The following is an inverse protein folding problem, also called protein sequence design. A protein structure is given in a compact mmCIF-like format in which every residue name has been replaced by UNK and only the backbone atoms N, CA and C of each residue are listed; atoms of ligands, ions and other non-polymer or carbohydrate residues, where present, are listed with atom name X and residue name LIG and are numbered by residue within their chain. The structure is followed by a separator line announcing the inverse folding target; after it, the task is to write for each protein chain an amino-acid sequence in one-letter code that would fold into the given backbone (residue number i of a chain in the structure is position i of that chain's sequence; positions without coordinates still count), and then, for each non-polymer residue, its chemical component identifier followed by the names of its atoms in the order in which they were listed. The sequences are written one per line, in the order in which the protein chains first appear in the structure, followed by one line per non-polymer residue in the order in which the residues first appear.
data_IF_848835218567
#
_entry.id   IF_848835218567
#
_cell.length_a   1.000
_cell.length_b   1.000
_cell.length_c   1.000
_cell.angle_alpha   90.00
_cell.angle_beta   90.00
_cell.angle_gamma   90.00
#
_symmetry.space_group_name_H-M   'P 1'
#
loop_
_entity.id
_entity.type
_entity.pdbx_description
1 polymer ?
#
# COMPACT_ATOMS: atom_id res chain seq x y z
N UNK A 1 39.60 -6.20 -17.18
CA UNK A 1 40.18 -4.52 -16.49
C UNK A 1 39.27 -4.05 -17.19
N UNK A 2 38.58 -3.29 -15.99
CA UNK A 2 39.26 -2.12 -14.59
C UNK A 2 37.80 -2.30 -13.68
N UNK A 3 38.14 -3.10 -12.03
CA UNK A 3 37.88 -2.60 -10.89
C UNK A 3 37.81 -1.19 -10.89
N UNK A 4 36.67 -0.79 -10.48
CA UNK A 4 37.12 1.37 -9.30
C UNK A 4 36.34 0.40 -7.98
N UNK A 5 37.29 0.18 -7.36
CA UNK A 5 37.06 -0.14 -5.51
C UNK A 5 37.69 1.21 -5.46
N UNK A 6 36.86 2.24 -4.84
CA UNK A 6 37.38 3.27 -3.62
C UNK A 6 36.32 3.47 -3.05
N UNK A 7 36.81 3.40 -1.85
CA UNK A 7 36.55 3.55 -0.50
C UNK A 7 36.79 4.89 -0.09
N UNK A 8 36.04 5.50 0.73
CA UNK A 8 36.15 6.43 1.73
C UNK A 8 35.22 6.48 2.13
N UNK A 9 34.93 6.27 3.49
CA UNK A 9 35.60 6.49 4.82
C UNK A 9 35.07 7.60 5.65
N UNK A 10 33.95 7.05 6.53
CA UNK A 10 33.47 7.87 8.16
C UNK A 10 33.83 9.36 7.48
N UNK A 11 32.51 9.95 7.44
CA UNK A 11 32.34 11.49 8.91
C UNK A 11 31.12 10.63 9.63
N UNK A 12 31.94 10.89 11.09
CA UNK A 12 31.27 10.46 12.50
C UNK A 12 30.85 11.80 13.09
N UNK A 13 29.53 11.08 13.64
CA UNK A 13 29.11 12.06 14.63
C UNK A 13 28.21 13.30 15.04
N UNK A 14 27.03 13.30 15.39
CA UNK A 14 26.58 14.29 16.33
C UNK A 14 25.26 14.02 15.85
N UNK A 15 24.47 13.97 16.78
CA UNK A 15 24.19 13.66 18.33
C UNK A 15 23.02 13.19 18.71
N UNK A 16 22.85 12.98 19.90
CA UNK A 16 21.49 12.45 20.82
C UNK A 16 20.63 13.83 20.65
N UNK A 17 19.63 13.22 20.28
CA UNK A 17 18.38 13.93 21.01
C UNK A 17 17.37 12.64 21.03
N UNK A 18 17.47 12.61 22.44
CA UNK A 18 16.19 11.87 23.31
C UNK A 18 14.88 12.71 23.45
N UNK A 19 14.28 12.19 22.20
CA UNK A 19 12.47 12.98 21.76
C UNK A 19 11.77 11.59 22.08
N UNK A 20 11.42 11.14 23.77
CA UNK A 20 10.24 10.38 23.97
C UNK A 20 9.12 11.25 24.37
N UNK A 21 8.42 12.01 23.20
CA UNK A 21 6.97 12.71 23.17
C UNK A 21 5.96 12.24 22.06
N UNK A 22 4.62 11.88 22.73
CA UNK A 22 3.86 11.13 22.37
C UNK A 22 4.27 9.83 21.37
N UNK A 23 4.01 9.23 22.94
CA UNK A 23 3.01 8.63 23.72
C UNK A 23 1.79 9.07 22.63
N UNK A 24 1.75 7.97 21.44
CA UNK A 24 0.08 7.76 21.24
C UNK A 24 -0.39 6.91 22.18
N UNK A 25 -1.18 7.87 23.46
CA UNK A 25 -2.25 7.33 23.91
C UNK A 25 -2.75 6.78 23.49
N UNK A 26 -3.26 5.25 24.00
CA UNK A 26 -4.14 4.18 23.80
C UNK A 26 -5.27 5.12 23.99
N UNK A 27 -5.80 5.47 22.69
CA UNK A 27 -6.90 6.13 22.17
C UNK A 27 -8.24 5.33 22.76
N UNK A 28 -9.31 5.40 23.89
CA UNK A 28 -9.92 4.48 24.44
C UNK A 28 -10.49 4.10 22.54
N UNK A 29 -10.72 2.32 23.33
CA UNK A 29 -11.98 1.50 22.57
C UNK A 29 -12.81 2.20 21.99
N UNK A 30 -12.72 3.33 21.33
CA UNK A 30 -14.67 3.89 21.36
C UNK A 30 -14.99 3.22 19.90
N UNK A 31 -15.38 2.08 20.07
CA UNK A 31 -16.29 1.18 19.22
C UNK A 31 -16.24 1.79 17.86
N UNK A 32 -15.59 1.75 16.89
CA UNK A 32 -15.46 2.46 15.73
C UNK A 32 -15.70 1.67 14.66
N UNK A 33 -16.76 1.34 14.32
CA UNK A 33 -17.12 1.38 12.73
C UNK A 33 -16.63 2.24 11.84
N UNK A 34 -16.24 3.37 11.95
CA UNK A 34 -15.40 4.22 10.98
C UNK A 34 -13.77 3.94 10.88
N UNK A 35 -13.60 4.40 9.63
CA UNK A 35 -11.91 3.85 9.63
C UNK A 35 -11.07 4.88 9.99
N UNK A 36 -10.19 4.68 10.16
CA UNK A 36 -9.20 5.70 10.57
C UNK A 36 -8.41 6.36 9.28
N UNK A 37 -8.00 7.57 9.18
CA UNK A 37 -7.75 8.31 8.22
C UNK A 37 -6.75 7.80 7.09
N UNK A 38 -5.78 7.25 8.13
CA UNK A 38 -4.88 6.23 7.31
C UNK A 38 -5.09 5.36 6.60
N UNK A 39 -5.99 4.47 6.99
CA UNK A 39 -7.08 3.25 6.17
C UNK A 39 -7.73 3.97 5.64
N UNK A 40 -8.33 4.80 5.42
CA UNK A 40 -9.03 5.58 4.16
C UNK A 40 -8.27 6.00 3.25
N UNK A 41 -7.08 6.33 3.58
CA UNK A 41 -6.05 6.77 2.31
C UNK A 41 -5.45 5.25 1.48
N UNK A 42 -5.46 4.05 2.31
CA UNK A 42 -4.68 3.50 2.11
C UNK A 42 -5.63 2.72 0.82
N UNK A 43 -7.30 2.36 1.63
CA UNK A 43 -8.00 1.91 1.00
C UNK A 43 -8.67 2.95 -0.47
N UNK A 44 -8.35 4.40 -0.96
CA UNK A 44 -8.57 4.88 -1.78
C UNK A 44 -7.46 4.61 -3.11
N UNK A 45 -6.13 4.47 -2.35
CA UNK A 45 -4.89 4.11 -3.38
C UNK A 45 -5.42 2.83 -4.07
N UNK A 46 -5.44 1.89 -2.85
CA UNK A 46 -6.31 0.69 -3.33
C UNK A 46 -7.01 0.48 -4.59
N UNK A 47 -8.50 1.08 -4.45
CA UNK A 47 -9.08 1.44 -5.59
C UNK A 47 -8.77 2.28 -6.72
N UNK A 48 -7.68 3.28 -6.59
CA UNK A 48 -7.33 3.77 -7.88
C UNK A 48 -6.56 2.68 -8.66
N UNK A 49 -5.85 1.87 -7.98
CA UNK A 49 -4.74 0.50 -8.45
C UNK A 49 -5.86 -0.36 -9.09
N UNK A 50 -6.41 -0.72 -8.64
CA UNK A 50 -8.01 -1.42 -8.88
C UNK A 50 -8.32 -1.36 -10.40
N UNK A 51 -9.02 0.24 -10.72
CA UNK A 51 -9.48 1.14 -11.68
C UNK A 51 -8.24 1.00 -12.69
N UNK A 52 -7.29 1.00 -12.55
CA UNK A 52 -6.13 0.99 -13.57
C UNK A 52 -5.77 -0.84 -13.98
N UNK A 53 -5.95 -1.74 -13.27
CA UNK A 53 -5.90 -2.98 -13.45
C UNK A 53 -6.87 -3.13 -14.25
N UNK A 54 -7.96 -3.25 -13.75
CA UNK A 54 -9.54 -3.13 -15.01
C UNK A 54 -9.29 -2.92 -15.98
N UNK A 55 -8.98 -1.28 -16.08
CA UNK A 55 -8.33 -0.47 -17.54
C UNK A 55 -7.19 -1.07 -18.35
N UNK A 56 -6.78 -1.82 -18.28
CA UNK A 56 -5.34 -2.09 -18.57
C UNK A 56 -6.21 -3.42 -19.35
N UNK A 57 -6.86 -4.33 -18.65
CA UNK A 57 -7.56 -5.62 -19.16
C UNK A 57 -8.74 -5.39 -19.94
N UNK A 58 -9.11 -4.15 -20.16
CA UNK A 58 -10.31 -3.74 -20.98
C UNK A 58 -9.98 -3.33 -22.23
N UNK A 59 -8.57 -2.72 -22.42
CA UNK A 59 -7.53 -2.01 -23.56
C UNK A 59 -7.24 -3.26 -24.07
N UNK A 60 -6.70 -4.17 -23.36
CA UNK A 60 -6.37 -5.19 -23.96
C UNK A 60 -6.75 -6.22 -24.87
N UNK A 61 -7.23 -5.25 -26.51
CA UNK A 61 -6.91 -6.06 -27.89
C UNK A 61 -7.07 -7.61 -28.03
N UNK A 62 -6.16 -8.28 -27.17
CA UNK A 62 -5.50 -9.87 -27.35
C UNK A 62 -6.41 -10.94 -26.75
N UNK A 63 -7.61 -10.12 -25.66
CA UNK A 63 -8.04 -10.83 -24.83
C UNK A 63 -9.28 -11.35 -25.36
N UNK A 64 -9.86 -12.00 -25.38
CA UNK A 64 -11.68 -12.18 -25.53
C UNK A 64 -12.40 -11.68 -24.82
N UNK A 65 -13.60 -11.36 -24.95
CA UNK A 65 -14.41 -10.34 -23.64
C UNK A 65 -14.96 -11.09 -22.45
N UNK A 66 -14.77 -12.74 -23.16
CA UNK A 66 -15.61 -13.70 -22.03
C UNK A 66 -13.96 -13.84 -20.45
N UNK A 67 -12.79 -13.96 -21.38
CA UNK A 67 -11.84 -14.10 -20.62
C UNK A 67 -11.50 -12.63 -19.50
N UNK A 68 -11.85 -11.37 -20.16
CA UNK A 68 -11.39 -10.21 -19.53
C UNK A 68 -12.54 -9.74 -18.52
N UNK A 69 -13.76 -10.59 -18.91
CA UNK A 69 -14.91 -10.79 -17.37
C UNK A 69 -14.21 -11.09 -16.21
N UNK A 70 -14.08 -12.37 -16.59
CA UNK A 70 -13.19 -13.54 -15.52
C UNK A 70 -11.60 -12.70 -14.78
N UNK A 71 -11.03 -12.33 -15.87
CA UNK A 71 -9.88 -11.54 -15.13
C UNK A 71 -9.92 -10.36 -14.53
N UNK A 72 -11.39 -9.67 -14.60
CA UNK A 72 -11.99 -8.16 -14.14
C UNK A 72 -12.55 -8.74 -12.71
N UNK A 73 -12.96 -10.24 -12.41
CA UNK A 73 -13.51 -10.35 -11.04
C UNK A 73 -12.46 -10.81 -10.27
N UNK A 74 -11.55 -11.66 -10.79
CA UNK A 74 -10.64 -11.87 -10.11
C UNK A 74 -9.51 -10.94 -9.28
N UNK A 75 -9.70 -9.63 -10.21
CA UNK A 75 -8.78 -8.57 -9.49
C UNK A 75 -9.74 -8.00 -8.97
N UNK A 76 -11.22 -7.51 -8.68
CA UNK A 76 -11.95 -7.21 -7.93
C UNK A 76 -11.91 -8.23 -6.61
N UNK A 77 -11.80 -9.50 -6.60
CA UNK A 77 -11.65 -10.52 -5.55
C UNK A 77 -10.59 -9.95 -5.03
N UNK A 78 -9.36 -10.16 -5.19
CA UNK A 78 -7.89 -9.62 -5.10
C UNK A 78 -8.13 -8.63 -4.07
N UNK A 79 -8.60 -7.58 -4.87
CA UNK A 79 -8.48 -6.08 -4.05
C UNK A 79 -9.91 -5.88 -3.14
N UNK A 80 -10.64 -6.46 -3.35
CA UNK A 80 -11.63 -6.79 -2.16
C UNK A 80 -10.66 -7.43 -1.04
N UNK A 81 -10.64 -8.37 -1.01
CA UNK A 81 -9.18 -9.06 0.44
C UNK A 81 -8.69 -8.13 0.72
N UNK A 82 -7.57 -7.46 -0.08
CA UNK A 82 -6.57 -6.28 0.48
C UNK A 82 -7.59 -5.26 1.70
N UNK A 83 -8.83 -4.69 0.72
CA UNK A 83 -9.42 -3.49 1.66
C UNK A 83 -9.82 -4.22 2.89
N UNK A 84 -10.36 -5.49 2.83
CA UNK A 84 -10.76 -5.80 3.66
C UNK A 84 -9.77 -6.38 5.19
N UNK A 85 -8.56 -6.55 4.93
CA UNK A 85 -7.09 -6.41 5.64
C UNK A 85 -6.91 -4.92 6.05
N UNK A 86 -7.19 -4.10 5.09
CA UNK A 86 -7.33 -2.81 6.12
C UNK A 86 -7.90 -2.07 6.91
N UNK A 87 -9.00 -2.63 6.93
CA UNK A 87 -10.36 -2.46 7.47
C UNK A 87 -9.83 -2.63 8.81
N UNK A 88 -9.54 -4.56 8.64
CA UNK A 88 -9.70 -4.81 10.03
C UNK A 88 -8.29 -4.71 10.21
N UNK A 89 -7.18 -4.12 10.23
CA UNK A 89 -5.70 -3.48 10.77
C UNK A 89 -5.00 -5.01 10.55
N UNK A 90 -5.11 -6.24 10.08
CA UNK A 90 -4.23 -7.07 9.53
C UNK A 90 -3.50 -7.19 8.08
#
# INVERSE_FOLDING_TARGET
MKSFKLLLTLLALSAVSLTPALRAEDAPAASSTALTPEQQAKISALHKEERKEIQAVKDDAKVKEADKKDKIKAIKADYKAKIEAVKTGK
#
